data_IF_492775189615
#
_entry.id   IF_492775189615
#
_cell.length_a   1.000
_cell.length_b   1.000
_cell.length_c   1.000
_cell.angle_alpha   90.00
_cell.angle_beta   90.00
_cell.angle_gamma   90.00
#
_symmetry.space_group_name_H-M   'P 1'
#
loop_
_entity.id
_entity.type
_entity.pdbx_description
1 polymer ?
#
# COMPACT_ATOMS: atom_id res chain seq x y z
N UNK A 1 4.72 23.28 -9.99
CA UNK A 1 5.93 23.26 -9.18
C UNK A 1 6.28 23.92 -8.43
N UNK A 2 6.98 22.69 -7.04
CA UNK A 2 7.66 21.52 -7.40
C UNK A 2 7.31 20.42 -6.07
N UNK A 3 6.02 19.76 -6.18
CA UNK A 3 5.90 18.65 -5.27
C UNK A 3 6.89 17.66 -5.33
N UNK A 4 7.22 17.56 -5.96
CA UNK A 4 8.10 16.08 -6.43
C UNK A 4 9.95 16.45 -5.63
N UNK A 5 9.49 17.34 -5.56
CA UNK A 5 11.34 17.62 -4.84
C UNK A 5 11.45 17.30 -3.65
N UNK A 6 10.11 17.75 -3.14
CA UNK A 6 10.19 17.54 -1.84
C UNK A 6 10.05 16.15 -0.87
N UNK A 7 9.58 15.27 -1.83
CA UNK A 7 8.76 13.83 -1.41
C UNK A 7 10.34 13.52 -1.46
N UNK A 8 11.57 13.28 -2.55
CA UNK A 8 12.16 12.67 -3.13
C UNK A 8 14.11 13.50 -1.28
N UNK A 9 13.26 14.32 -0.91
CA UNK A 9 14.40 14.41 0.71
C UNK A 9 13.39 13.68 1.58
N UNK A 10 12.20 13.69 1.95
CA UNK A 10 11.68 12.50 2.85
C UNK A 10 12.64 10.97 2.61
N UNK A 11 12.25 10.90 1.43
CA UNK A 11 12.83 9.65 1.06
C UNK A 11 14.14 9.33 1.55
N UNK A 12 15.16 10.35 1.39
CA UNK A 12 16.79 10.13 1.83
C UNK A 12 16.53 10.70 3.43
N UNK A 13 15.04 10.47 4.45
CA UNK A 13 15.46 10.69 5.84
C UNK A 13 15.07 9.59 6.49
N UNK A 14 14.42 8.51 5.45
CA UNK A 14 13.75 6.89 5.62
C UNK A 14 15.09 5.90 6.73
N UNK A 15 14.68 5.97 7.80
CA UNK A 15 15.60 4.87 8.71
C UNK A 15 16.31 6.06 10.06
N UNK A 16 15.80 7.79 9.36
CA UNK A 16 16.51 8.92 10.32
C UNK A 16 15.40 9.51 10.79
N UNK A 17 14.37 9.55 10.34
CA UNK A 17 12.86 10.16 10.71
C UNK A 17 11.65 9.44 10.68
N UNK A 18 11.13 9.31 11.45
CA UNK A 18 9.98 8.55 12.02
C UNK A 18 9.10 8.52 10.73
N UNK A 19 8.47 7.58 9.93
CA UNK A 19 8.05 7.44 8.83
C UNK A 19 6.38 8.53 9.22
N UNK A 20 6.11 7.78 10.56
CA UNK A 20 4.79 8.43 10.97
C UNK A 20 4.40 9.92 11.11
N UNK A 21 5.41 10.96 11.05
CA UNK A 21 5.93 12.01 10.97
C UNK A 21 5.49 12.51 9.65
N UNK A 22 6.43 12.16 8.38
CA UNK A 22 6.11 12.29 7.08
C UNK A 22 4.97 11.92 6.55
N UNK A 23 4.30 10.78 7.29
CA UNK A 23 2.56 10.05 6.56
C UNK A 23 1.76 11.28 7.26
N UNK A 24 1.56 11.73 8.41
CA UNK A 24 0.39 13.08 8.89
C UNK A 24 0.99 14.21 8.06
N UNK A 25 1.91 14.40 7.70
CA UNK A 25 2.18 15.66 7.27
C UNK A 25 1.60 15.85 5.70
N UNK A 26 1.49 14.70 5.06
CA UNK A 26 0.83 14.20 3.82
C UNK A 26 -0.14 14.20 3.68
N UNK A 27 -1.12 13.11 4.57
CA UNK A 27 -2.23 13.11 4.33
C UNK A 27 -3.07 14.48 5.25
N UNK A 28 -2.45 15.46 6.03
CA UNK A 28 -2.61 16.73 6.15
C UNK A 28 -3.07 17.77 4.71
N UNK A 29 -1.92 17.24 3.93
CA UNK A 29 -1.81 18.41 2.63
C UNK A 29 -2.63 17.64 1.59
N UNK A 30 -3.35 16.49 1.85
CA UNK A 30 -4.35 15.54 1.12
C UNK A 30 -3.33 15.49 -0.57
N UNK A 31 -1.85 15.55 -0.26
CA UNK A 31 -0.98 14.89 -1.38
C UNK A 31 -1.11 13.25 -1.41
N UNK A 32 -1.74 12.46 -1.59
CA UNK A 32 -1.88 11.04 -1.97
C UNK A 32 -0.70 10.83 -2.67
N UNK A 33 -0.64 11.44 -3.97
CA UNK A 33 0.83 11.05 -4.86
C UNK A 33 1.91 10.62 -3.90
N UNK A 34 1.83 11.55 -3.28
CA UNK A 34 3.50 12.01 -2.52
C UNK A 34 3.89 10.85 -1.28
N UNK A 35 2.25 11.09 -0.64
CA UNK A 35 2.02 9.71 0.28
C UNK A 35 3.07 8.39 -0.52
N UNK A 36 2.04 8.41 -1.50
CA UNK A 36 2.44 6.97 -2.30
C UNK A 36 3.66 6.65 -2.47
N UNK A 37 4.48 7.82 -2.90
CA UNK A 37 6.25 7.33 -3.57
C UNK A 37 6.44 7.32 -2.13
N UNK A 38 6.54 7.91 -0.81
CA UNK A 38 7.15 7.76 -0.01
C UNK A 38 6.93 6.50 0.45
N UNK A 39 5.88 5.64 0.84
CA UNK A 39 5.91 4.35 1.20
C UNK A 39 6.01 3.58 0.16
N UNK A 40 5.75 3.73 -0.91
CA UNK A 40 6.71 2.49 -1.99
C UNK A 40 7.93 2.48 -1.47
N UNK A 41 8.75 3.43 -1.26
CA UNK A 41 10.66 3.86 -1.13
C UNK A 41 10.29 3.56 0.02
N UNK A 42 9.77 3.70 1.71
CA UNK A 42 10.16 2.72 2.65
C UNK A 42 9.88 1.52 2.81
N UNK A 43 8.90 0.75 2.08
CA UNK A 43 8.94 -1.07 1.74
C UNK A 43 9.80 -1.61 0.37
N UNK A 44 10.14 -0.66 -0.62
CA UNK A 44 11.64 -0.80 -0.86
C UNK A 44 12.81 -1.03 -0.08
N UNK A 45 12.90 0.12 1.00
CA UNK A 45 13.83 -0.15 1.69
C UNK A 45 13.57 -1.26 3.04
N UNK A 46 12.74 -2.19 2.78
CA UNK A 46 12.30 -3.18 3.88
C UNK A 46 12.09 -2.35 5.22
N UNK A 47 12.18 -1.21 5.59
CA UNK A 47 11.21 -0.11 6.95
C UNK A 47 9.97 -0.19 7.03
N UNK A 48 8.93 -0.35 5.89
CA UNK A 48 7.46 -1.11 6.05
C UNK A 48 7.48 -1.56 7.14
N UNK A 49 6.44 -1.11 7.61
CA UNK A 49 5.52 -2.26 8.83
C UNK A 49 3.79 -2.71 7.89
N UNK A 50 3.23 -3.46 8.29
CA UNK A 50 2.10 -4.06 7.65
C UNK A 50 1.01 -2.39 7.92
N UNK A 51 1.14 -1.59 8.63
CA UNK A 51 -0.09 -0.45 8.93
C UNK A 51 0.59 0.40 7.41
N UNK A 52 1.93 0.63 7.38
CA UNK A 52 2.19 1.23 6.35
C UNK A 52 1.72 0.66 4.66
N UNK A 53 1.93 -0.66 5.04
CA UNK A 53 1.59 -1.23 3.22
C UNK A 53 0.42 -1.05 3.27
N UNK A 54 -1.17 -1.09 4.20
CA UNK A 54 -2.03 -1.44 4.32
C UNK A 54 -2.49 -0.10 3.46
N UNK A 55 -2.29 1.48 4.41
CA UNK A 55 -2.02 2.64 3.78
C UNK A 55 -1.50 3.06 2.38
N UNK A 56 -0.65 1.74 2.05
CA UNK A 56 0.39 2.12 0.72
C UNK A 56 -0.96 1.52 -0.54
N UNK A 57 -1.70 0.41 -0.02
CA UNK A 57 -2.83 -0.45 -0.79
C UNK A 57 -3.80 0.67 -0.79
N UNK A 58 -4.16 1.09 0.27
CA UNK A 58 -5.35 2.62 0.36
C UNK A 58 -5.09 3.48 -0.67
N UNK A 59 -3.79 4.14 -0.69
CA UNK A 59 -3.75 5.18 -1.69
C UNK A 59 -3.26 4.65 -3.24
N UNK A 60 -3.03 3.62 -3.29
CA UNK A 60 -3.31 2.82 -4.60
C UNK A 60 -4.93 3.15 -5.02
N UNK A 61 -5.91 2.64 -4.32
CA UNK A 61 -7.09 2.61 -4.82
C UNK A 61 -7.46 3.86 -4.76
N UNK A 62 -6.99 4.63 -4.07
CA UNK A 62 -7.90 6.20 -3.80
C UNK A 62 -7.14 6.83 -5.54
N UNK A 63 -5.96 6.69 -5.96
CA UNK A 63 -5.30 7.33 -6.91
C UNK A 63 -6.05 6.27 -8.10
N UNK A 64 -6.59 5.45 -7.78
CA UNK A 64 -7.17 4.29 -9.30
C UNK A 64 -5.71 3.47 -9.57
N UNK A 65 -4.85 3.49 -9.04
CA UNK A 65 -3.36 2.71 -9.51
C UNK A 65 -3.80 1.33 -9.48
N UNK A 66 -5.00 0.66 -10.17
CA UNK A 66 -5.17 -1.08 -9.71
C UNK A 66 -3.97 -1.73 -10.22
N UNK A 67 -3.70 -1.23 -11.11
CA UNK A 67 -1.96 -2.18 -12.04
C UNK A 67 -1.19 -2.17 -10.98
N UNK A 68 -0.37 -1.05 -10.00
CA UNK A 68 0.40 -1.07 -9.38
C UNK A 68 0.36 -2.41 -7.86
N UNK A 69 -1.64 -1.67 -7.63
CA UNK A 69 -1.70 -2.96 -6.41
C UNK A 69 -2.11 -4.10 -6.80
N UNK A 70 -2.58 -4.53 -8.11
CA UNK A 70 -2.73 -5.91 -8.26
C UNK A 70 -1.06 -6.47 -8.08
N UNK A 71 -0.36 -5.82 -8.90
CA UNK A 71 1.28 -6.19 -8.96
C UNK A 71 1.94 -6.45 -7.29
N UNK A 72 1.41 -5.50 -6.35
CA UNK A 72 2.18 -5.70 -5.02
C UNK A 72 1.25 -6.99 -4.53
N UNK A 73 0.09 -7.27 -4.52
CA UNK A 73 -0.81 -8.09 -3.77
C UNK A 73 -0.12 -9.67 -4.72
N UNK A 74 -0.05 -9.66 -5.89
CA UNK A 74 0.46 -10.66 -6.43
C UNK A 74 1.75 -11.32 -6.43
N UNK A 75 2.37 -9.72 -5.84
CA UNK A 75 4.20 -10.62 -5.78
C UNK A 75 3.97 -11.53 -4.44
N UNK A 76 5.16 -12.82 -4.75
CA UNK A 76 5.25 -13.61 -3.76
C UNK A 76 6.38 -13.44 -3.03
N UNK A 77 7.13 -12.20 -2.89
CA UNK A 77 8.23 -11.98 -2.38
C UNK A 77 7.78 -10.99 -1.38
N UNK A 78 8.01 -11.70 -0.07
CA UNK A 78 7.78 -11.54 1.28
C UNK A 78 6.89 -11.53 2.30
N UNK A 79 6.75 -12.01 3.55
CA UNK A 79 5.44 -12.12 4.34
C UNK A 79 5.35 -10.45 4.95
N UNK A 80 4.35 -9.95 3.94
CA UNK A 80 3.43 -8.44 4.10
C UNK A 80 2.72 -9.09 4.85
N UNK A 81 2.65 -8.55 5.86
CA UNK A 81 0.85 -8.42 6.72
C UNK A 81 0.54 -7.34 6.07
N UNK A 82 -0.77 -7.67 5.17
CA UNK A 82 -1.54 -6.09 4.58
C UNK A 82 -2.82 -6.64 5.05
N UNK A 83 -3.56 -5.67 4.82
CA UNK A 83 -4.99 -5.92 5.12
C UNK A 83 -5.59 -6.69 3.81
N UNK A 84 -5.97 -7.65 3.87
CA UNK A 84 -6.27 -8.91 2.98
C UNK A 84 -7.88 -8.33 2.69
N UNK A 85 -8.55 -7.65 3.46
CA UNK A 85 -10.20 -7.32 3.03
C UNK A 85 -10.18 -6.12 2.19
N UNK A 86 -9.41 -5.11 2.42
CA UNK A 86 -8.89 -4.25 1.25
C UNK A 86 -8.61 -4.52 -0.01
N UNK A 87 -7.99 -5.35 0.34
CA UNK A 87 -7.28 -6.33 -1.01
C UNK A 87 -8.60 -7.33 -1.95
N UNK A 88 -9.14 -7.90 -1.25
CA UNK A 88 -10.32 -8.62 -1.87
C UNK A 88 -11.53 -7.66 -2.27
N UNK A 89 -11.68 -6.71 -1.47
CA UNK A 89 -12.31 -5.65 -1.86
C UNK A 89 -12.33 -4.80 -2.91
N UNK A 90 -10.96 -4.55 -3.48
CA UNK A 90 -10.43 -4.03 -4.67
C UNK A 90 -10.37 -5.32 -5.82
N UNK A 91 -9.97 -6.38 -5.83
CA UNK A 91 -10.08 -6.99 -6.32
C UNK A 91 -11.59 -7.41 -6.96
N UNK A 92 -12.07 -7.24 -6.34
CA UNK A 92 -13.80 -7.49 -6.66
C UNK A 92 -14.12 -6.68 -7.98
N UNK A 93 -13.94 -5.68 -7.73
CA UNK A 93 -14.43 -4.24 -8.45
C UNK A 93 -13.29 -4.44 -9.65
N UNK A 94 -12.39 -5.26 -9.85
CA UNK A 94 -11.51 -5.33 -11.27
C UNK A 94 -11.47 -6.03 -11.69
N UNK A 95 -11.64 -7.42 -10.92
CA UNK A 95 -11.87 -9.07 -11.71
C UNK A 95 -12.16 -9.63 -10.14
N UNK A 96 -12.79 -10.62 -10.32
CA UNK A 96 -13.97 -11.69 -9.64
C UNK A 96 -12.51 -12.53 -9.45
N UNK A 97 -12.25 -13.16 -10.32
CA UNK A 97 -10.82 -14.43 -10.23
C UNK A 97 -9.61 -13.82 -9.56
N UNK A 98 -9.23 -12.52 -9.77
CA UNK A 98 -8.09 -12.08 -9.29
C UNK A 98 -8.39 -12.23 -7.06
N UNK A 99 -9.75 -11.88 -6.70
CA UNK A 99 -10.10 -11.99 -5.81
C UNK A 99 -9.99 -12.94 -4.76
N UNK A 100 -10.89 -14.23 -5.54
CA UNK A 100 -10.53 -15.71 -5.38
C UNK A 100 -9.49 -15.99 -4.99
N UNK A 101 -8.72 -16.08 -5.95
CA UNK A 101 -7.34 -16.24 -5.86
C UNK A 101 -6.32 -15.66 -4.73
N UNK A 102 -6.32 -14.37 -4.44
CA UNK A 102 -5.76 -14.07 -3.62
C UNK A 102 -6.48 -14.07 -1.69
N UNK A 103 -8.09 -14.71 -1.88
CA UNK A 103 -8.64 -15.24 -0.72
C UNK A 103 -7.93 -16.50 -0.58
N UNK A 104 -7.74 -17.48 -1.67
CA UNK A 104 -7.14 -19.16 -1.21
C UNK A 104 -5.60 -18.69 -1.19
N UNK A 105 -5.05 -17.85 -1.30
CA UNK A 105 -3.93 -17.89 -1.25
C UNK A 105 -3.36 -17.43 0.31
N UNK A 106 -4.34 -16.56 1.34
CA UNK A 106 -4.34 -16.38 2.21
C UNK A 106 -4.97 -16.91 3.31
N UNK A 107 -5.49 -17.99 3.18
CA UNK A 107 -6.32 -19.10 4.13
C UNK A 107 -7.42 -18.23 4.47
N UNK A 108 -8.54 -17.78 3.84
CA UNK A 108 -9.25 -16.63 3.96
C UNK A 108 -10.47 -17.65 3.99
N UNK A 109 -10.57 -18.94 4.21
CA UNK A 109 -11.81 -19.84 3.85
C UNK A 109 -12.77 -19.73 5.37
N UNK A 110 -12.14 -19.38 6.26
CA UNK A 110 -12.92 -18.57 7.78
C UNK A 110 -13.63 -17.14 7.66
N UNK A 111 -13.69 -16.40 5.95
CA UNK A 111 -14.43 -15.06 6.07
C UNK A 111 -15.75 -15.24 5.30
N UNK A 112 -15.77 -16.51 4.98
CA UNK A 112 -17.04 -16.72 3.52
C UNK A 112 -18.49 -17.42 4.33
N UNK A 113 -18.04 -17.68 5.61
CA UNK A 113 -19.65 -18.00 6.19
C UNK A 113 -19.74 -16.75 7.44
N UNK A 114 -20.52 -15.88 6.79
CA UNK A 114 -21.68 -15.42 7.51
C UNK A 114 -22.66 -14.60 6.59
#
# INVERSE_FOLDING_TARGET
GDHNAAIEQYIKTIGKLEPSYVIRKFLQSHQIDNLTDYLQALHKQGAATADHTTLLLNCYTKLNKIDKFKEFIMTKDREVDFDVEVAISVCRHTSSEDALLLAEKHGLHSWYLK
#
